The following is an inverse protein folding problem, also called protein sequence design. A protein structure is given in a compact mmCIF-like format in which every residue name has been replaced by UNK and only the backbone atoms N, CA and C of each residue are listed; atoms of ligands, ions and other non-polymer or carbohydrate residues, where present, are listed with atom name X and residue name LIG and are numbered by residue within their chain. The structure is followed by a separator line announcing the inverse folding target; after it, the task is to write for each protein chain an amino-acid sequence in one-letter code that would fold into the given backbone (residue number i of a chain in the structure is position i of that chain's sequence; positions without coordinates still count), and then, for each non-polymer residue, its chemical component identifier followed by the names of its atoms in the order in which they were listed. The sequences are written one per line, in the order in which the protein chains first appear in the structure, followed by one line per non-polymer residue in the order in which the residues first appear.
data_IF_766529302572
#
_entry.id   IF_766529302572
#
_cell.length_a   1.000
_cell.length_b   1.000
_cell.length_c   1.000
_cell.angle_alpha   90.00
_cell.angle_beta   90.00
_cell.angle_gamma   90.00
#
_symmetry.space_group_name_H-M   'P 1'
#
loop_
_entity.id
_entity.type
_entity.pdbx_description
1 polymer ?
#
# COMPACT_ATOMS: atom_id res chain seq x y z
N UNK A 1 -5.27 -8.95 49.18
CA UNK A 1 -3.52 -9.48 48.14
C UNK A 1 -3.55 -9.89 46.84
N UNK A 2 -4.93 -9.97 46.44
CA UNK A 2 -5.40 -10.18 45.06
C UNK A 2 -5.13 -8.81 43.99
N UNK A 3 -4.41 -7.88 44.15
CA UNK A 3 -5.11 -6.58 43.21
C UNK A 3 -3.36 -6.21 42.61
N UNK A 4 -2.72 -6.85 43.43
CA UNK A 4 -1.14 -6.60 42.74
C UNK A 4 -0.32 -7.16 41.46
N UNK A 5 -1.06 -8.78 42.29
CA UNK A 5 -0.70 -9.45 40.65
C UNK A 5 -1.29 -9.56 39.47
N UNK A 6 -2.35 -8.66 39.15
CA UNK A 6 -3.03 -8.27 38.24
C UNK A 6 -2.56 -6.97 37.16
N UNK A 7 -2.11 -6.16 38.21
CA UNK A 7 -1.07 -4.98 37.51
C UNK A 7 0.26 -4.88 36.85
N UNK A 8 1.24 -6.69 37.12
CA UNK A 8 2.18 -6.84 36.81
C UNK A 8 2.12 -7.39 35.25
N UNK A 9 0.52 -8.18 35.28
CA UNK A 9 0.93 -8.86 33.80
C UNK A 9 0.39 -7.69 32.14
N UNK A 10 -0.09 -6.42 33.23
CA UNK A 10 -0.43 -5.22 31.99
C UNK A 10 0.90 -4.33 31.59
N UNK A 11 2.06 -4.81 32.09
CA UNK A 11 3.10 -3.85 32.07
C UNK A 11 4.31 -5.15 31.08
N UNK A 12 3.97 -6.15 30.69
CA UNK A 12 5.49 -6.67 30.13
C UNK A 12 5.12 -6.42 28.97
N UNK A 13 6.12 -6.34 28.35
CA UNK A 13 6.38 -5.70 26.93
C UNK A 13 5.96 -6.12 25.89
N UNK A 14 5.81 -6.11 24.98
CA UNK A 14 4.67 -6.95 23.51
C UNK A 14 6.12 -7.81 23.24
N UNK A 15 7.19 -7.39 23.35
CA UNK A 15 8.18 -8.30 23.00
C UNK A 15 8.20 -9.32 23.55
N UNK A 16 7.90 -9.87 24.97
CA UNK A 16 7.59 -10.97 25.92
C UNK A 16 6.03 -11.77 25.57
N UNK A 17 5.42 -11.35 24.49
CA UNK A 17 4.07 -12.04 24.20
C UNK A 17 4.18 -13.01 23.10
N UNK A 18 4.55 -13.79 23.60
CA UNK A 18 5.12 -14.72 22.72
C UNK A 18 4.16 -15.36 21.07
N UNK A 19 3.02 -15.01 21.53
CA UNK A 19 1.68 -14.64 20.19
C UNK A 19 2.17 -14.30 19.80
N UNK A 20 2.12 -12.45 20.13
CA UNK A 20 2.28 -11.22 19.47
C UNK A 20 4.16 -11.75 18.38
N UNK A 21 4.70 -11.71 19.22
CA UNK A 21 6.26 -12.22 18.28
C UNK A 21 5.96 -13.02 17.41
N UNK A 22 5.64 -14.07 17.50
CA UNK A 22 5.31 -14.77 16.67
C UNK A 22 4.94 -14.78 15.20
N UNK A 23 3.69 -13.41 15.47
CA UNK A 23 2.62 -13.37 14.46
C UNK A 23 3.59 -12.31 13.61
N UNK A 24 3.97 -11.02 14.46
CA UNK A 24 4.87 -10.29 13.85
C UNK A 24 6.17 -10.57 13.01
N UNK A 25 7.07 -11.20 13.73
CA UNK A 25 8.02 -11.67 13.06
C UNK A 25 7.67 -12.29 11.92
N UNK A 26 6.92 -13.93 11.63
CA UNK A 26 6.18 -14.11 10.74
C UNK A 26 6.23 -13.56 9.35
N UNK A 27 5.13 -12.30 9.77
CA UNK A 27 4.65 -11.36 8.49
C UNK A 27 5.56 -10.93 8.50
N UNK A 28 6.82 -10.21 8.98
CA UNK A 28 7.47 -9.46 9.34
C UNK A 28 8.51 -10.10 7.60
N UNK A 29 9.15 -11.74 8.00
CA UNK A 29 9.65 -12.22 6.94
C UNK A 29 8.99 -12.49 5.94
N UNK A 30 7.75 -12.83 5.44
CA UNK A 30 7.07 -12.54 4.29
C UNK A 30 6.73 -11.62 3.70
N UNK A 31 6.29 -10.47 4.26
CA UNK A 31 6.38 -8.98 3.76
C UNK A 31 7.44 -8.88 3.01
N UNK A 32 9.17 -9.09 3.83
CA UNK A 32 10.20 -8.55 3.19
C UNK A 32 10.27 -9.99 1.94
N UNK A 33 10.42 -11.15 1.85
CA UNK A 33 10.34 -11.91 0.56
C UNK A 33 9.12 -11.13 -0.66
N UNK A 34 8.02 -10.99 -0.31
CA UNK A 34 7.10 -10.72 -1.30
C UNK A 34 7.27 -9.05 -1.60
N UNK A 35 7.74 -8.12 -0.94
CA UNK A 35 8.51 -7.08 -1.47
C UNK A 35 9.53 -6.99 -2.39
N UNK A 36 10.62 -8.43 -2.15
CA UNK A 36 11.75 -8.28 -2.59
C UNK A 36 11.16 -9.07 -4.21
N UNK A 37 10.14 -9.68 -4.09
CA UNK A 37 9.78 -10.84 -5.28
C UNK A 37 8.71 -9.33 -6.01
N UNK A 38 8.34 -8.55 -5.49
CA UNK A 38 7.29 -7.99 -6.21
C UNK A 38 8.14 -7.06 -7.28
N UNK A 39 9.63 -6.81 -6.94
CA UNK A 39 10.25 -6.00 -7.75
C UNK A 39 11.09 -6.64 -9.04
N UNK A 40 11.00 -8.11 -8.33
CA UNK A 40 11.96 -8.98 -9.63
C UNK A 40 10.97 -9.81 -10.53
N UNK A 41 9.65 -9.47 -10.09
CA UNK A 41 8.60 -10.11 -10.83
C UNK A 41 8.45 -9.01 -12.36
N UNK A 42 8.80 -8.04 -12.32
CA UNK A 42 8.73 -6.79 -14.03
C UNK A 42 10.04 -7.22 -14.31
N UNK A 43 11.11 -7.32 -13.72
CA UNK A 43 12.50 -7.31 -13.99
C UNK A 43 12.40 -8.85 -14.89
N UNK A 44 11.97 -9.97 -14.29
CA UNK A 44 11.66 -11.42 -14.96
C UNK A 44 10.97 -11.27 -16.04
N UNK A 45 9.83 -10.49 -16.10
CA UNK A 45 9.15 -10.46 -17.43
C UNK A 45 9.79 -9.91 -18.98
N UNK A 46 10.50 -8.62 -18.35
CA UNK A 46 11.28 -7.42 -18.99
C UNK A 46 12.69 -9.25 -19.68
N UNK A 47 13.16 -9.32 -18.42
CA UNK A 47 14.49 -10.40 -19.01
C UNK A 47 13.63 -11.30 -19.97
N UNK A 48 12.95 -11.78 -19.93
CA UNK A 48 12.25 -13.24 -20.63
C UNK A 48 11.49 -12.53 -21.90
N UNK A 49 10.65 -12.02 -22.18
CA UNK A 49 10.41 -11.98 -23.55
C UNK A 49 10.23 -9.84 -23.87
N UNK A 50 10.91 -9.14 -22.97
CA UNK A 50 11.10 -7.75 -23.24
C UNK A 50 9.81 -7.24 -23.54
N UNK A 51 8.75 -7.39 -23.02
CA UNK A 51 7.70 -7.18 -23.60
C UNK A 51 7.46 -6.08 -22.28
N UNK A 52 7.26 -4.51 -22.51
CA UNK A 52 6.71 -3.91 -21.57
C UNK A 52 5.14 -3.99 -21.21
N UNK A 53 4.63 -4.12 -22.13
CA UNK A 53 2.91 -4.45 -22.08
C UNK A 53 2.46 -6.14 -21.17
N UNK A 54 3.20 -6.72 -20.88
CA UNK A 54 3.03 -8.17 -19.78
C UNK A 54 3.75 -7.43 -19.41
N UNK A 55 4.66 -6.76 -18.86
CA UNK A 55 5.32 -6.32 -17.47
C UNK A 55 3.76 -5.42 -16.64
N UNK A 56 3.50 -4.61 -17.27
CA UNK A 56 2.17 -3.91 -16.97
C UNK A 56 1.05 -4.62 -16.76
N UNK A 57 0.63 -5.77 -18.04
CA UNK A 57 -0.56 -6.70 -17.39
C UNK A 57 -0.31 -7.01 -15.83
N UNK A 58 1.07 -7.83 -15.89
CA UNK A 58 1.25 -8.42 -14.78
C UNK A 58 0.85 -7.79 -13.76
N UNK A 59 1.44 -6.97 -13.23
CA UNK A 59 1.35 -6.22 -12.18
C UNK A 59 0.46 -5.45 -11.96
N UNK A 60 -0.51 -5.18 -13.18
CA UNK A 60 -2.19 -5.27 -13.18
C UNK A 60 -2.77 -5.94 -12.58
N UNK A 61 -2.56 -7.15 -12.94
CA UNK A 61 -2.83 -8.52 -12.60
C UNK A 61 -2.82 -8.50 -10.77
N UNK A 62 -2.13 -8.00 -10.42
CA UNK A 62 -1.88 -8.30 -8.92
C UNK A 62 -2.29 -7.36 -8.03
N UNK A 63 -2.52 -6.36 -8.55
CA UNK A 63 -3.52 -5.43 -7.85
C UNK A 63 -5.23 -5.44 -8.51
N UNK A 64 -5.10 -5.87 -9.78
CA UNK A 64 -6.90 -6.18 -9.95
C UNK A 64 -7.51 -7.67 -8.91
N UNK A 65 -6.43 -8.30 -9.23
CA UNK A 65 -6.60 -9.95 -8.31
C UNK A 65 -6.83 -9.29 -6.44
N UNK A 66 -6.11 -8.22 -6.15
CA UNK A 66 -5.77 -7.74 -4.92
C UNK A 66 -7.48 -7.00 -4.69
N UNK A 67 -7.42 -6.27 -5.00
CA UNK A 67 -8.88 -5.70 -5.29
C UNK A 67 -10.61 -6.99 -5.24
N UNK A 68 -9.98 -7.14 -6.22
CA UNK A 68 -11.23 -8.47 -6.09
C UNK A 68 -11.80 -9.03 -4.70
N UNK A 69 -10.63 -9.65 -4.63
CA UNK A 69 -10.29 -10.45 -3.61
C UNK A 69 -10.38 -9.76 -1.65
N UNK A 70 -10.06 -8.36 -2.11
CA UNK A 70 -10.14 -7.48 -0.90
C UNK A 70 -12.09 -7.07 -0.31
N UNK A 71 -12.45 -6.85 -1.50
CA UNK A 71 -14.08 -6.69 -1.25
C UNK A 71 -14.70 -8.21 -0.14
N UNK A 72 -14.84 -9.36 -0.76
CA UNK A 72 -14.88 -10.41 0.30
C UNK A 72 -14.08 -10.95 1.57
N UNK A 73 -12.29 -10.27 1.73
CA UNK A 73 -11.83 -10.80 2.56
C UNK A 73 -12.17 -10.27 4.14
N UNK A 74 -12.74 -8.98 3.94
CA UNK A 74 -12.80 -8.95 5.35
C UNK A 74 -14.01 -9.92 6.05
N UNK A 75 -15.21 -10.28 4.97
CA UNK A 75 -16.39 -11.30 5.41
C UNK A 75 -15.77 -12.57 6.18
N UNK A 76 -14.84 -12.81 4.96
CA UNK A 76 -14.18 -14.11 5.00
C UNK A 76 -13.22 -13.97 6.10
N UNK A 77 -12.87 -13.22 6.77
CA UNK A 77 -11.86 -13.04 8.12
C UNK A 77 -13.09 -12.81 9.48
N UNK A 78 -14.00 -12.28 9.49
CA UNK A 78 -15.28 -12.37 10.68
C UNK A 78 -15.72 -14.16 10.46
N UNK A 79 -16.25 -14.65 9.46
CA UNK A 79 -16.54 -16.04 9.41
C UNK A 79 -15.83 -17.18 9.40
N UNK A 80 -14.86 -17.30 9.04
CA UNK A 80 -13.37 -18.10 8.93
C UNK A 80 -12.47 -18.05 9.67
N UNK A 81 -12.33 -19.49 10.13
CA UNK A 81 -10.65 -19.26 11.14
C UNK A 81 -9.71 -18.39 10.25
N UNK A 82 -9.30 -17.42 11.27
CA UNK A 82 -8.33 -16.24 11.10
C UNK A 82 -7.07 -17.35 10.58
N UNK A 83 -6.60 -17.89 11.55
CA UNK A 83 -4.85 -18.62 11.13
C UNK A 83 -5.22 -19.62 10.46
N UNK A 84 -6.11 -20.71 9.60
CA UNK A 84 -6.50 -20.93 8.85
C UNK A 84 -5.89 -20.36 7.15
N UNK A 85 -6.89 -18.89 7.76
CA UNK A 85 -6.50 -18.25 5.97
C UNK A 85 -5.01 -17.68 5.97
N UNK A 86 -4.45 -17.46 7.29
CA UNK A 86 -2.89 -17.41 7.40
C UNK A 86 -2.04 -18.23 6.97
N UNK A 87 -2.65 -18.92 7.15
CA UNK A 87 -1.54 -20.21 6.63
C UNK A 87 -1.72 -20.90 5.48
N UNK A 88 -3.45 -20.92 4.97
CA UNK A 88 -3.27 -20.67 3.48
C UNK A 88 -2.97 -19.55 2.32
N UNK A 89 -3.04 -18.51 2.95
CA UNK A 89 -2.25 -17.87 2.02
C UNK A 89 0.00 -17.91 2.00
N UNK A 90 0.02 -18.07 2.86
CA UNK A 90 1.12 -18.42 2.98
C UNK A 90 2.01 -19.56 2.32
N UNK A 91 1.15 -20.95 2.59
CA UNK A 91 1.38 -22.01 1.98
C UNK A 91 1.02 -21.67 0.24
N UNK A 92 -0.07 -20.85 0.11
CA UNK A 92 -0.12 -20.55 -1.80
C UNK A 92 1.21 -19.84 -2.01
N UNK A 93 1.54 -18.67 -1.27
CA UNK A 93 2.65 -17.91 -1.77
C UNK A 93 3.82 -18.51 -2.06
N UNK A 94 4.35 -19.09 -1.10
CA UNK A 94 5.60 -20.34 -1.27
C UNK A 94 5.12 -21.68 -2.19
N UNK A 95 4.34 -22.08 -2.43
CA UNK A 95 3.64 -22.50 -3.76
C UNK A 95 4.21 -21.98 -4.72
N UNK A 96 3.79 -20.68 -4.97
CA UNK A 96 4.00 -19.80 -5.98
C UNK A 96 5.20 -19.58 -6.60
N UNK A 97 5.64 -18.94 -5.11
CA UNK A 97 7.67 -18.58 -5.10
C UNK A 97 8.24 -20.33 -5.70
N UNK A 98 7.74 -20.95 -5.17
CA UNK A 98 8.69 -22.29 -5.61
C UNK A 98 8.06 -23.19 -7.00
N UNK A 99 7.06 -22.36 -7.78
CA UNK A 99 6.96 -23.20 -9.10
C UNK A 99 7.00 -22.44 -10.23
N UNK A 100 7.54 -20.41 -9.83
CA UNK A 100 8.41 -19.62 -10.33
C UNK A 100 10.10 -20.06 -10.29
N UNK A 101 10.33 -20.54 -9.27
CA UNK A 101 11.82 -21.23 -9.02
C UNK A 101 11.73 -22.44 -9.94
N UNK A 102 10.67 -23.55 -10.04
CA UNK A 102 11.25 -24.49 -10.82
C UNK A 102 10.89 -23.99 -12.38
N UNK A 103 10.21 -23.07 -12.96
CA UNK A 103 10.11 -23.62 -14.03
C UNK A 103 10.75 -22.26 -14.73
N UNK A 104 11.69 -21.13 -14.12
CA UNK A 104 13.06 -20.58 -14.41
C UNK A 104 14.02 -22.20 -14.40
N UNK A 105 14.26 -22.49 -13.79
CA UNK A 105 15.67 -23.72 -13.31
C UNK A 105 15.02 -24.48 -14.58
N UNK A 106 13.93 -25.09 -15.03
CA UNK A 106 13.60 -25.94 -16.20
C UNK A 106 13.41 -24.86 -17.59
N UNK A 107 13.94 -24.04 -17.90
CA UNK A 107 13.36 -23.12 -19.14
C UNK A 107 11.89 -22.96 -19.42
N UNK A 108 11.66 -23.68 -18.51
CA UNK A 108 9.82 -23.46 -19.06
C UNK A 108 8.99 -22.67 -18.77
N UNK A 109 9.36 -21.38 -18.33
CA UNK A 109 8.47 -20.38 -17.46
C UNK A 109 7.88 -19.89 -19.11
N UNK A 110 6.11 -19.42 -18.77
CA UNK A 110 5.19 -18.80 -19.51
C UNK A 110 4.77 -17.47 -19.00
N UNK A 111 4.46 -16.56 -19.54
CA UNK A 111 3.48 -15.68 -19.14
C UNK A 111 2.16 -15.90 -18.56
N UNK A 112 1.70 -16.93 -18.85
CA UNK A 112 0.62 -17.57 -18.35
C UNK A 112 0.67 -17.55 -16.73
N UNK A 113 2.17 -18.38 -16.56
CA UNK A 113 2.59 -19.25 -15.17
C UNK A 113 2.63 -17.74 -14.49
N UNK A 114 3.34 -16.84 -14.70
CA UNK A 114 3.47 -15.38 -14.25
C UNK A 114 2.78 -14.62 -13.92
N UNK A 115 1.34 -14.67 -14.76
CA UNK A 115 -0.22 -14.15 -14.36
C UNK A 115 -0.51 -14.51 -13.16
N UNK A 116 -0.69 -16.14 -13.15
CA UNK A 116 -1.25 -17.54 -12.37
C UNK A 116 -0.80 -16.49 -11.24
N UNK A 117 0.64 -16.80 -10.68
CA UNK A 117 1.45 -16.45 -9.93
C UNK A 117 0.97 -14.94 -9.20
N UNK A 118 0.82 -13.75 -10.40
CA UNK A 118 0.40 -12.58 -9.63
C UNK A 118 -0.89 -12.43 -9.53
N UNK A 119 -1.79 -13.47 -10.10
CA UNK A 119 -3.35 -13.67 -9.03
C UNK A 119 -2.58 -13.86 -7.52
N UNK A 120 -2.16 -14.88 -7.73
CA UNK A 120 -2.24 -15.52 -6.07
C UNK A 120 -1.62 -14.82 -5.21
N UNK A 121 -0.45 -13.94 -5.48
CA UNK A 121 0.00 -12.80 -4.73
C UNK A 121 -0.94 -11.63 -4.17
N UNK A 122 -1.83 -11.17 -4.94
CA UNK A 122 -2.65 -10.17 -4.98
C UNK A 122 -3.87 -10.62 -3.94
N UNK A 123 -4.46 -12.04 -4.33
CA UNK A 123 -5.59 -12.82 -3.29
C UNK A 123 -4.85 -12.66 -2.31
N UNK A 124 -4.01 -13.18 -2.09
CA UNK A 124 -2.88 -13.81 -0.38
C UNK A 124 -2.85 -12.55 0.18
N UNK A 125 -2.16 -11.38 -0.69
CA UNK A 125 -2.61 -10.41 0.02
C UNK A 125 -3.47 -9.60 0.46
N UNK A 126 -4.79 -9.43 -0.11
CA UNK A 126 -5.91 -9.01 0.52
C UNK A 126 -6.66 -9.73 1.15
N UNK A 127 -6.39 -10.94 1.67
CA UNK A 127 -6.94 -11.54 2.46
C UNK A 127 -6.20 -12.26 3.86
N UNK A 128 -4.95 -11.66 3.83
CA UNK A 128 -4.15 -11.98 4.60
C UNK A 128 -4.30 -10.74 6.17
N UNK A 129 -3.71 -9.55 5.38
CA UNK A 129 -3.98 -8.42 6.27
C UNK A 129 -5.43 -8.26 6.99
N UNK A 130 -6.54 -8.33 6.78
CA UNK A 130 -7.81 -8.56 7.40
C UNK A 130 -7.61 -9.61 8.65
N UNK A 131 -7.06 -10.63 8.41
CA UNK A 131 -7.40 -11.84 8.87
C UNK A 131 -6.00 -11.71 10.69
N UNK A 132 -4.86 -10.67 10.01
CA UNK A 132 -4.30 -10.70 11.29
C UNK A 132 -4.80 -9.29 11.67
N UNK A 133 -5.02 -8.71 11.30
CA UNK A 133 -6.11 -7.26 12.12
C UNK A 133 -7.08 -7.75 12.81
N UNK A 134 -7.97 -8.64 12.82
CA UNK A 134 -9.01 -9.26 13.37
C UNK A 134 -8.28 -9.85 14.55
N UNK A 135 -7.21 -10.82 14.33
CA UNK A 135 -6.54 -11.86 15.52
C UNK A 135 -5.59 -10.47 16.31
N UNK A 136 -5.48 -9.89 15.96
CA UNK A 136 -4.19 -8.99 16.99
C UNK A 136 -5.10 -8.63 18.42
N UNK A 137 -6.40 -8.48 18.63
CA UNK A 137 -6.43 -8.27 19.40
C UNK A 137 -7.47 -9.04 20.35
N UNK A 138 -7.19 -10.58 20.07
CA UNK A 138 -7.12 -11.37 20.33
C UNK A 138 -6.01 -12.27 21.06
N UNK A 139 -4.54 -11.90 20.44
CA UNK A 139 -3.46 -11.96 21.16
C UNK A 139 -2.53 -11.09 21.58
N UNK A 140 -2.95 -9.58 21.56
CA UNK A 140 -2.20 -8.44 22.59
C UNK A 140 -3.56 -7.87 23.55
N UNK A 141 -3.37 -7.83 24.77
CA UNK A 141 -4.25 -7.25 25.66
C UNK A 141 -4.76 -5.40 25.02
N UNK A 142 -6.01 -5.19 25.84
CA UNK A 142 -6.52 -4.44 24.79
C UNK A 142 -5.88 -2.99 25.03
N UNK A 143 -5.36 -2.53 26.61
CA UNK A 143 -4.22 -1.59 26.63
C UNK A 143 -3.36 -1.48 25.64
N UNK A 144 -2.46 -2.56 25.09
CA UNK A 144 -1.37 -2.51 24.23
C UNK A 144 -1.99 -2.47 22.63
N UNK A 145 -2.95 -2.99 22.14
CA UNK A 145 -3.60 -2.68 20.83
C UNK A 145 -3.14 -1.92 19.97
N UNK A 146 -3.45 -0.63 20.65
CA UNK A 146 -2.94 0.87 20.20
C UNK A 146 -1.08 0.88 19.62
N UNK A 147 -0.59 -0.03 20.23
CA UNK A 147 1.18 0.18 20.19
C UNK A 147 1.22 -0.80 19.20
N UNK A 148 0.69 -2.52 19.63
CA UNK A 148 0.78 -3.47 18.27
C UNK A 148 0.38 -2.38 17.11
N UNK A 149 -0.77 -2.06 16.58
CA UNK A 149 -0.84 -1.37 15.66
C UNK A 149 0.15 -0.53 14.98
N UNK A 150 0.90 0.11 15.49
CA UNK A 150 1.87 1.18 15.66
C UNK A 150 2.99 0.11 15.09
N UNK A 151 3.24 -0.39 15.61
CA UNK A 151 4.50 -1.52 15.48
C UNK A 151 4.06 -2.41 13.96
N UNK A 152 2.85 -2.69 13.79
CA UNK A 152 2.58 -3.29 12.30
C UNK A 152 2.72 -2.27 11.24
N UNK A 153 2.37 -1.28 11.74
CA UNK A 153 2.79 0.06 10.29
C UNK A 153 3.84 -0.15 9.96
N UNK A 154 4.91 0.18 11.66
CA UNK A 154 6.41 0.07 11.61
C UNK A 154 6.65 -1.21 10.44
N UNK A 155 6.14 -2.34 10.96
CA UNK A 155 6.46 -3.64 10.36
C UNK A 155 6.85 -3.27 8.79
N UNK A 156 5.56 -3.13 8.25
CA UNK A 156 5.25 -2.94 6.88
C UNK A 156 6.13 -1.87 5.74
N UNK A 157 6.16 -1.11 6.75
CA UNK A 157 7.24 0.17 6.29
C UNK A 157 8.63 -0.41 6.10
N UNK A 158 9.12 -1.23 7.26
CA UNK A 158 10.70 -1.92 7.84
C UNK A 158 10.80 -2.84 6.38
N UNK A 159 9.55 -3.40 5.89
CA UNK A 159 9.57 -4.91 5.21
C UNK A 159 9.96 -4.33 3.74
N UNK A 160 8.94 -3.43 3.55
CA UNK A 160 8.73 -2.89 1.87
C UNK A 160 9.92 -2.24 1.65
N UNK A 161 10.51 -1.31 2.29
CA UNK A 161 11.89 -0.86 2.22
C UNK A 161 12.99 -1.54 2.01
N UNK A 162 12.90 -2.61 2.88
CA UNK A 162 14.27 -3.61 2.88
C UNK A 162 14.34 -4.75 1.62
N UNK A 163 12.85 -5.13 1.99
CA UNK A 163 12.20 -6.46 0.75
C UNK A 163 12.40 -5.28 -0.75
N UNK A 164 12.10 -4.41 -1.14
CA UNK A 164 12.02 -3.47 -2.74
C UNK A 164 13.71 -3.61 -2.87
N UNK A 165 14.54 -2.98 -1.51
CA UNK A 165 16.18 -2.74 -1.90
C UNK A 165 16.95 -3.99 -2.12
N UNK A 166 16.27 -4.95 -1.78
CA UNK A 166 16.94 -6.37 -1.38
C UNK A 166 17.00 -6.96 -2.50
N UNK A 167 15.83 -6.69 -3.60
CA UNK A 167 14.71 -7.54 -4.50
C UNK A 167 15.90 -7.34 -6.02
N UNK A 168 16.01 -6.04 -6.23
CA UNK A 168 16.99 -5.73 -7.57
C UNK A 168 18.44 -6.24 -7.00
N UNK A 169 18.86 -6.21 -5.70
CA UNK A 169 20.05 -6.71 -5.39
C UNK A 169 20.61 -8.72 -5.41
N UNK A 170 19.37 -9.45 -5.17
CA UNK A 170 18.87 -10.23 -5.11
C UNK A 170 18.85 -11.01 -7.06
N UNK A 171 18.26 -10.12 -7.65
CA UNK A 171 18.10 -10.31 -8.85
C UNK A 171 19.22 -10.21 -9.76
N UNK A 172 19.98 -9.39 -9.45
CA UNK A 172 21.08 -9.12 -10.15
C UNK A 172 22.41 -10.18 -10.18
N UNK A 173 22.55 -11.10 -8.75
CA UNK A 173 22.91 -11.93 -8.24
C UNK A 173 22.70 -13.41 -9.14
N UNK A 174 20.94 -13.60 -9.70
CA UNK A 174 20.49 -14.82 -10.15
C UNK A 174 19.21 -14.47 -10.01
N UNK A 175 18.68 -14.86 -11.72
CA UNK A 175 17.27 -14.13 -11.83
C UNK A 175 16.07 -15.18 -11.04
N UNK A 176 16.54 -16.49 -10.22
CA UNK A 176 15.95 -17.27 -9.39
C UNK A 176 16.07 -16.81 -7.64
N UNK A 177 17.13 -16.01 -7.68
CA UNK A 177 17.31 -15.73 -5.97
C UNK A 177 16.41 -14.97 -5.40
N UNK A 178 15.86 -14.20 -6.00
CA UNK A 178 14.38 -13.26 -5.37
C UNK A 178 12.91 -14.29 -4.84
N UNK A 179 13.18 -15.16 -6.02
CA UNK A 179 11.82 -15.79 -6.01
C UNK A 179 12.01 -16.92 -4.96
N UNK A 180 13.30 -17.73 -4.67
CA UNK A 180 13.84 -18.34 -4.15
C UNK A 180 13.86 -18.37 -2.22
N UNK A 181 14.13 -16.79 -2.44
CA UNK A 181 14.22 -15.97 -1.29
C UNK A 181 12.50 -15.75 -0.67
N UNK A 182 12.06 -15.15 -1.48
CA UNK A 182 10.68 -15.34 -1.35
C UNK A 182 9.92 -16.82 -0.72
N UNK A 183 9.89 -17.86 -1.78
CA UNK A 183 9.48 -19.12 -1.13
C UNK A 183 9.85 -19.37 0.02
N UNK A 184 11.36 -19.49 0.21
CA UNK A 184 11.51 -19.70 1.70
C UNK A 184 11.55 -18.23 2.91
N UNK A 185 10.68 -17.44 2.49
CA UNK A 185 10.17 -16.37 3.75
C UNK A 185 8.70 -16.45 3.37
N UNK A 186 8.16 -17.34 3.08
CA UNK A 186 6.75 -17.46 2.91
C UNK A 186 7.01 -19.24 3.58
N UNK A 187 7.31 -19.99 3.62
CA UNK A 187 7.84 -21.54 4.71
C UNK A 187 8.13 -20.71 5.70
N UNK A 188 8.92 -20.17 5.73
CA UNK A 188 9.30 -19.86 6.97
C UNK A 188 8.09 -19.23 7.92
N UNK A 189 7.44 -17.95 7.44
CA UNK A 189 6.25 -17.79 8.15
C UNK A 189 5.21 -18.61 8.55
N UNK A 190 4.94 -19.79 7.26
CA UNK A 190 4.00 -20.71 7.64
C UNK A 190 4.20 -21.67 8.78
N UNK A 191 5.66 -21.45 8.68
CA UNK A 191 6.09 -23.00 10.04
C UNK A 191 6.00 -21.84 11.51
N UNK A 192 6.50 -20.82 11.67
CA UNK A 192 6.23 -19.46 12.59
C UNK A 192 4.81 -19.18 13.01
N UNK A 193 3.71 -19.30 11.83
CA UNK A 193 2.50 -19.45 12.52
C UNK A 193 1.33 -20.63 12.79
N UNK A 194 2.35 -21.40 12.47
CA UNK A 194 1.93 -23.34 13.06
C UNK A 194 1.83 -23.05 14.48
N UNK A 195 2.49 -22.60 14.85
CA UNK A 195 2.98 -22.36 16.59
C UNK A 195 2.10 -21.28 17.02
N UNK A 196 1.37 -20.34 16.23
CA UNK A 196 0.94 -19.60 16.62
C UNK A 196 -0.47 -20.07 17.62
N UNK A 197 -1.08 -19.35 18.84
CA UNK A 197 -2.14 -19.86 19.44
C UNK A 197 -3.34 -18.79 19.19
N UNK A 198 -4.24 -19.16 18.45
CA UNK A 198 -5.25 -17.78 18.73
C UNK A 198 -6.72 -18.57 19.03
N UNK A 199 -7.33 -17.85 20.08
CA UNK A 199 -8.57 -18.69 20.56
C UNK A 199 -9.66 -18.91 19.87
N UNK A 200 -10.14 -19.57 19.53
CA UNK A 200 -11.36 -19.91 18.97
C UNK A 200 -12.36 -18.97 19.17
N UNK A 201 -13.13 -18.02 17.86
CA UNK A 201 -14.11 -17.79 18.14
C UNK A 201 -15.48 -17.89 18.18
N UNK A 202 -16.56 -17.81 18.98
CA UNK A 202 -17.49 -17.94 18.60
C UNK A 202 -18.06 -16.93 17.41
N UNK A 203 -18.49 -18.27 16.56
CA UNK A 203 -18.76 -17.34 15.15
C UNK A 203 -20.24 -16.71 15.96
N UNK A 204 -20.15 -14.93 15.58
CA UNK A 204 -21.09 -13.81 15.51
C UNK A 204 -21.51 -14.18 14.08
N UNK A 205 -23.05 -14.92 14.30
CA UNK A 205 -23.49 -15.20 13.23
C UNK A 205 -24.49 -13.51 13.23
N UNK A 206 -23.70 -12.85 12.32
CA UNK A 206 -23.81 -12.00 11.47
C UNK A 206 -24.90 -11.78 10.63
N UNK A 207 -25.80 -11.64 10.31
CA UNK A 207 -26.72 -11.71 8.54
C UNK A 207 -25.87 -11.16 7.97
N UNK A 208 -25.82 -11.68 6.74
CA UNK A 208 -25.13 -11.02 5.38
C UNK A 208 -25.48 -9.79 4.88
N UNK A 209 -24.93 -8.89 5.55
CA UNK A 209 -24.84 -7.53 5.22
C UNK A 209 -25.52 -7.24 4.03
N UNK A 210 -26.02 -6.54 3.23
CA UNK A 210 -26.70 -6.29 1.46
C UNK A 210 -25.37 -5.41 1.17
N UNK A 211 -23.87 -6.11 1.43
CA UNK A 211 -22.57 -5.33 0.71
C UNK A 211 -22.63 -4.14 -0.12
N UNK A 212 -23.42 -4.92 -1.51
CA UNK A 212 -23.96 -4.13 -2.60
C UNK A 212 -24.76 -2.90 -2.09
N UNK A 213 -25.67 -3.06 -0.96
CA UNK A 213 -26.64 -1.81 -1.32
C UNK A 213 -25.69 -0.84 -0.45
N UNK A 214 -24.61 -1.23 0.72
CA UNK A 214 -23.99 -0.34 1.60
C UNK A 214 -23.03 -0.02 0.50
N UNK A 215 -22.63 -0.27 -0.19
CA UNK A 215 -21.38 0.27 -1.27
C UNK A 215 -22.09 1.16 -2.09
N UNK A 216 -23.30 0.94 -2.64
CA UNK A 216 -23.91 1.55 -3.83
C UNK A 216 -24.38 3.03 -2.81
N UNK A 217 -24.74 2.98 -1.61
CA UNK A 217 -24.96 4.11 -0.47
C UNK A 217 -23.92 4.82 0.01
N UNK A 218 -22.66 4.41 -0.07
CA UNK A 218 -21.26 5.10 0.37
C UNK A 218 -21.03 5.73 -1.18
N UNK A 219 -21.20 5.27 -2.21
CA UNK A 219 -20.85 5.66 -3.50
C UNK A 219 -21.83 6.82 -3.67
N UNK A 220 -23.40 6.87 -3.34
CA UNK A 220 -23.90 7.99 -3.76
C UNK A 220 -23.60 8.82 -2.98
N UNK A 221 -23.15 8.52 -1.77
CA UNK A 221 -23.17 9.92 -0.60
C UNK A 221 -22.00 10.22 -0.85
N UNK A 222 -20.54 9.46 -1.40
CA UNK A 222 -19.30 10.57 -1.98
C UNK A 222 -19.96 11.36 -3.12
N UNK A 223 -20.47 11.33 -4.04
CA UNK A 223 -21.07 11.73 -5.02
C UNK A 223 -21.46 12.89 -4.84
N UNK A 224 -22.51 12.43 -4.19
CA UNK A 224 -23.13 14.17 -3.38
C UNK A 224 -21.93 15.38 -2.73
N UNK A 225 -21.64 14.71 -2.19
CA UNK A 225 -19.99 16.00 -1.44
C UNK A 225 -19.19 16.18 -2.55
N UNK A 226 -19.60 17.48 -2.89
CA UNK A 226 -18.72 18.34 -3.54
C UNK A 226 -16.96 17.92 -3.40
N UNK A 227 -16.95 18.48 -2.13
CA UNK A 227 -15.40 18.15 -1.68
C UNK A 227 -14.76 17.27 -2.01
N UNK A 228 -15.60 15.91 -1.11
CA UNK A 228 -14.75 14.54 -1.47
C UNK A 228 -14.71 13.97 -2.56
N UNK A 229 -15.82 14.14 -3.74
CA UNK A 229 -15.93 13.82 -4.72
C UNK A 229 -14.55 14.24 -5.68
N UNK A 230 -14.52 15.68 -5.70
CA UNK A 230 -12.98 16.25 -6.20
C UNK A 230 -12.07 15.82 -5.25
N UNK A 231 -12.19 16.02 -4.49
CA UNK A 231 -10.27 15.58 -3.63
C UNK A 231 -10.19 13.85 -4.13
N UNK A 232 -11.14 13.31 -4.03
CA UNK A 232 -11.36 11.49 -4.30
C UNK A 232 -10.95 11.72 -5.64
N UNK A 233 -11.53 12.27 -6.98
CA UNK A 233 -11.34 11.79 -8.07
C UNK A 233 -9.41 12.92 -8.52
N UNK A 234 -9.18 13.47 -7.68
CA UNK A 234 -8.40 14.09 -8.09
C UNK A 234 -6.90 12.75 -7.40
N UNK A 235 -7.30 12.48 -6.61
CA UNK A 235 -6.27 10.94 -6.23
C UNK A 235 -6.60 10.12 -6.70
N UNK A 236 -7.36 9.56 -7.17
CA UNK A 236 -7.93 8.33 -8.23
C UNK A 236 -6.43 8.68 -9.29
N UNK A 237 -6.94 9.91 -10.25
CA UNK A 237 -6.18 10.08 -11.78
C UNK A 237 -4.65 10.38 -11.36
N UNK A 238 -4.43 11.47 -9.83
CA UNK A 238 -2.53 11.20 -9.69
C UNK A 238 -2.28 10.09 -9.54
N UNK A 239 -3.27 9.12 -8.81
CA UNK A 239 -2.25 7.10 -8.66
C UNK A 239 -2.29 6.79 -9.67
N UNK A 240 -3.41 7.16 -10.88
CA UNK A 240 -3.41 6.24 -11.99
C UNK A 240 -1.95 6.69 -12.74
N UNK A 241 -1.71 8.03 -12.54
CA UNK A 241 -0.65 8.31 -13.65
C UNK A 241 0.73 8.65 -12.86
N UNK A 242 0.83 8.50 -11.73
CA UNK A 242 1.99 8.18 -10.83
C UNK A 242 2.37 6.50 -10.89
N UNK A 243 1.34 5.27 -11.18
CA UNK A 243 1.69 3.83 -11.40
C UNK A 243 2.30 3.84 -12.36
N UNK A 244 1.40 4.26 -13.83
CA UNK A 244 2.32 3.98 -14.55
C UNK A 244 3.08 4.95 -15.03
N UNK A 245 3.40 6.18 -14.35
CA UNK A 245 5.32 6.68 -14.85
C UNK A 245 6.22 5.66 -13.86
N UNK A 246 5.61 5.10 -13.03
CA UNK A 246 6.72 4.30 -11.98
C UNK A 246 6.74 2.85 -12.85
N UNK A 247 5.92 2.19 -13.48
CA UNK A 247 6.11 0.92 -14.56
C UNK A 247 7.03 1.49 -15.90
N UNK A 248 6.73 2.71 -16.30
CA UNK A 248 7.65 3.26 -17.40
C UNK A 248 9.29 3.86 -17.32
N UNK A 249 9.57 3.95 -16.28
CA UNK A 249 10.32 4.17 -15.20
C UNK A 249 11.34 3.26 -14.93
N UNK A 250 10.53 1.96 -14.80
CA UNK A 250 11.55 0.94 -14.66
C UNK A 250 11.81 -0.18 -16.31
N UNK A 251 11.21 0.34 -16.97
CA UNK A 251 11.03 -0.16 -18.03
C UNK A 251 12.81 0.44 -18.70
N UNK A 252 12.30 1.95 -18.42
CA UNK A 252 13.22 2.85 -19.13
C UNK A 252 14.21 2.49 -18.73
N UNK A 253 14.43 2.42 -17.72
CA UNK A 253 15.51 1.84 -16.45
C UNK A 253 16.64 0.52 -17.21
N UNK A 254 15.45 0.11 -17.42
CA UNK A 254 16.20 -1.66 -17.50
C UNK A 254 16.41 -1.53 -19.83
N UNK A 255 15.58 -1.18 -20.45
CA UNK A 255 15.87 -0.73 -21.42
C UNK A 255 17.50 0.13 -21.83
N UNK A 256 17.81 1.38 -20.50
CA UNK A 256 18.89 1.97 -20.96
C UNK A 256 20.16 0.85 -19.84
N UNK A 257 20.13 -0.11 -19.66
CA UNK A 257 20.97 -0.97 -19.51
C UNK A 257 21.55 -0.18 -17.24
N UNK A 258 20.70 0.07 -16.81
CA UNK A 258 20.90 0.24 -15.53
C UNK A 258 20.72 -1.23 -14.59
N UNK A 259 21.67 -1.11 -14.02
CA UNK A 259 21.71 -2.16 -13.26
C UNK A 259 20.43 -2.77 -12.83
N UNK A 260 20.01 -4.07 -12.40
CA UNK A 260 18.98 -4.35 -11.56
C UNK A 260 18.76 -4.16 -10.17
N UNK A 261 20.23 -4.21 -9.33
CA UNK A 261 20.65 -3.48 -8.01
C UNK A 261 20.17 -2.09 -8.03
N UNK A 262 20.47 -1.54 -8.76
CA UNK A 262 20.28 -0.17 -8.95
C UNK A 262 18.89 0.47 -9.64
N UNK A 263 17.63 -0.45 -9.97
CA UNK A 263 16.31 -0.11 -10.13
C UNK A 263 15.70 -0.80 -8.91
N UNK A 264 16.23 -1.53 -8.18
CA UNK A 264 15.95 -2.21 -6.70
C UNK A 264 15.88 -0.91 -5.75
N UNK A 265 17.17 -0.08 -5.86
CA UNK A 265 17.67 0.83 -5.11
C UNK A 265 16.61 1.89 -4.97
N UNK A 266 16.04 2.12 -6.25
CA UNK A 266 14.90 3.19 -6.68
C UNK A 266 13.92 3.09 -6.17
N UNK A 267 13.39 1.97 -6.25
CA UNK A 267 12.16 1.30 -6.05
C UNK A 267 12.08 2.09 -3.81
N UNK A 268 13.60 1.48 -3.56
CA UNK A 268 13.65 1.42 -1.96
C UNK A 268 13.67 2.76 -1.55
N UNK A 269 13.94 3.61 -2.22
CA UNK A 269 14.53 5.31 -2.23
C UNK A 269 12.89 5.35 -2.21
N UNK A 270 12.17 5.17 -3.13
CA UNK A 270 10.48 5.87 -3.09
C UNK A 270 9.79 5.37 -1.56
N UNK A 271 10.68 3.95 -1.23
CA UNK A 271 9.22 3.99 0.19
C UNK A 271 10.55 4.46 1.36
N UNK A 272 11.65 4.97 1.20
CA UNK A 272 12.25 5.82 2.53
C UNK A 272 11.65 7.28 2.02
N UNK A 273 11.34 7.94 1.00
CA UNK A 273 10.75 9.27 0.88
C UNK A 273 9.37 9.28 1.44
N UNK A 274 8.97 8.07 1.29
CA UNK A 274 7.11 8.11 1.84
C UNK A 274 7.16 7.62 3.51
N UNK A 275 8.81 6.95 3.88
CA UNK A 275 8.40 7.65 5.91
C UNK A 275 9.04 8.23 6.14
N UNK A 276 10.01 9.29 5.48
CA UNK A 276 10.52 10.41 5.95
C UNK A 276 9.60 11.58 5.99
N UNK A 277 8.71 11.79 4.90
CA UNK A 277 7.64 12.24 4.38
C UNK A 277 6.38 11.73 5.24
N UNK A 278 6.03 10.94 6.27
CA UNK A 278 5.08 10.21 6.74
C UNK A 278 5.93 11.00 8.06
N UNK A 279 7.04 11.11 8.66
CA UNK A 279 7.48 11.76 10.26
C UNK A 279 7.50 13.07 9.77
N UNK A 280 7.61 13.68 8.90
CA UNK A 280 7.55 15.34 8.63
C UNK A 280 5.97 15.57 8.44
N UNK A 281 5.35 14.90 8.24
CA UNK A 281 3.73 15.21 7.60
C UNK A 281 2.79 15.59 8.73
N UNK A 282 3.08 15.38 10.48
CA UNK A 282 2.56 16.32 11.42
C UNK A 282 3.64 17.50 11.61
N UNK A 283 4.51 17.94 11.40
CA UNK A 283 5.08 19.44 11.15
C UNK A 283 4.66 19.80 9.99
N UNK A 284 4.58 19.45 9.10
CA UNK A 284 4.13 20.47 7.93
C UNK A 284 2.94 20.62 7.53
N UNK A 285 1.89 19.86 8.57
CA UNK A 285 0.42 20.56 8.75
C UNK A 285 0.30 21.57 9.28
N UNK A 286 1.19 21.90 10.24
CA UNK A 286 1.05 23.21 11.06
C UNK A 286 1.30 24.37 10.47
N UNK A 287 2.61 24.27 9.49
CA UNK A 287 3.03 24.94 8.73
C UNK A 287 1.83 25.37 7.20
N UNK A 288 1.79 24.40 6.68
CA UNK A 288 0.92 24.62 5.44
C UNK A 288 -0.68 24.94 5.49
N UNK A 289 -1.11 25.36 4.52
CA UNK A 289 -2.48 25.53 4.59
C UNK A 289 -3.10 24.05 3.56
N UNK A 290 -4.41 23.51 4.34
CA UNK A 290 -4.83 22.43 3.60
C UNK A 290 -4.71 22.28 1.95
N UNK A 291 -4.94 23.31 0.97
CA UNK A 291 -4.92 23.11 -0.23
C UNK A 291 -3.22 23.30 -0.83
N UNK A 292 -2.41 24.23 0.17
CA UNK A 292 -1.23 23.95 -0.07
C UNK A 292 -0.65 22.66 -0.46
N UNK A 293 -0.77 22.23 1.10
CA UNK A 293 -0.67 20.50 1.06
C UNK A 293 -0.74 20.20 0.21
N UNK A 294 -1.81 19.72 -0.42
CA UNK A 294 -2.82 19.17 -1.45
C UNK A 294 -1.73 19.38 -2.77
N UNK A 295 -2.11 20.74 -2.83
CA UNK A 295 -1.65 21.55 -4.48
C UNK A 295 0.30 20.77 -4.79
N UNK A 296 0.91 20.64 -3.57
CA UNK A 296 2.00 21.06 -3.76
C UNK A 296 2.58 19.07 -4.52
N UNK A 297 1.99 18.64 -3.53
CA UNK A 297 2.33 17.14 -4.24
C UNK A 297 2.29 16.92 -5.78
N UNK A 298 0.51 17.91 -6.56
CA UNK A 298 0.43 18.12 -7.52
C UNK A 298 1.58 18.74 -8.65
N UNK A 299 2.29 19.89 -7.86
CA UNK A 299 3.18 20.54 -8.32
C UNK A 299 4.43 20.03 -8.36
N UNK A 300 4.84 19.02 -7.45
CA UNK A 300 5.96 18.34 -7.53
C UNK A 300 6.04 17.16 -8.41
N UNK A 301 5.16 15.95 -8.14
CA UNK A 301 4.88 15.20 -9.31
C UNK A 301 4.88 16.01 -10.59
N UNK A 302 4.17 17.18 -11.24
CA UNK A 302 4.30 17.21 -12.33
C UNK A 302 5.85 18.00 -12.86
N UNK A 303 6.28 18.51 -11.71
CA UNK A 303 7.81 19.04 -12.11
C UNK A 303 8.82 17.99 -11.84
N UNK A 304 8.78 17.44 -11.01
CA UNK A 304 9.89 16.16 -11.34
C UNK A 304 9.78 14.85 -12.35
N UNK A 305 8.67 14.70 -12.62
CA UNK A 305 8.20 13.72 -13.95
C UNK A 305 9.30 13.59 -14.76
N UNK A 306 9.20 14.57 -15.35
CA UNK A 306 9.89 15.21 -16.85
C UNK A 306 11.31 15.05 -16.51
N UNK A 307 12.03 15.47 -15.09
CA UNK A 307 13.39 15.15 -15.02
C UNK A 307 14.34 13.45 -15.01
N UNK A 308 13.13 12.52 -15.07
CA UNK A 308 13.48 11.46 -15.39
C UNK A 308 13.78 11.11 -16.68
N UNK A 309 13.98 12.22 -18.08
CA UNK A 309 14.13 11.71 -18.97
C UNK A 309 15.78 11.75 -19.33
N UNK A 310 16.04 13.07 -18.03
CA UNK A 310 17.65 13.62 -18.43
C UNK A 310 18.35 12.36 -17.29
N UNK A 311 17.76 11.68 -16.43
CA UNK A 311 18.82 10.75 -15.57
C UNK A 311 18.72 9.91 -16.17
N UNK A 312 20.03 9.00 -16.40
CA UNK A 312 20.61 7.81 -16.69
C UNK A 312 21.33 6.76 -15.59
N UNK A 313 21.70 7.82 -14.40
CA UNK A 313 21.89 6.77 -13.12
C UNK A 313 20.77 6.36 -12.68
N UNK A 314 20.92 5.18 -11.93
CA UNK A 314 19.87 4.68 -11.18
C UNK A 314 19.59 4.87 -9.53
N UNK A 315 21.19 5.69 -9.22
CA UNK A 315 21.11 6.23 -7.99
C UNK A 315 20.44 7.48 -8.03
N UNK A 316 20.54 8.63 -9.19
CA UNK A 316 19.96 9.88 -9.21
C UNK A 316 18.28 9.72 -9.71
N UNK A 317 17.74 8.35 -10.10
CA UNK A 317 16.62 8.15 -10.16
C UNK A 317 15.86 7.82 -9.00
N UNK A 318 17.51 7.41 -8.40
CA UNK A 318 16.11 6.91 -6.59
C UNK A 318 16.15 8.01 -5.85
N UNK A 319 16.94 9.27 -5.71
CA UNK A 319 16.99 10.24 -5.51
C UNK A 319 15.96 11.46 -5.72
N UNK A 320 15.27 10.89 -6.93
CA UNK A 320 13.92 11.45 -7.66
C UNK A 320 12.69 11.12 -6.94
N UNK A 321 12.65 9.85 -6.90
CA UNK A 321 11.27 8.81 -6.36
C UNK A 321 11.50 9.02 -4.81
N UNK A 322 12.76 9.46 -4.02
CA UNK A 322 12.32 9.74 -2.55
C UNK A 322 11.75 11.25 -2.49
N UNK A 323 12.49 12.32 -3.58
CA UNK A 323 11.68 13.71 -3.75
C UNK A 323 10.24 13.39 -3.88
N UNK A 324 9.98 12.70 -4.54
CA UNK A 324 8.40 12.88 -5.10
C UNK A 324 7.35 12.01 -4.26
N UNK A 325 8.64 10.86 -3.49
CA UNK A 325 7.34 10.43 -2.01
C UNK A 325 7.24 10.84 -0.50
N UNK A 326 8.47 12.36 -0.31
CA UNK A 326 8.01 12.89 0.92
C UNK A 326 6.72 13.53 0.58
N UNK A 327 5.98 14.23 -0.14
CA UNK A 327 4.89 15.41 0.00
C UNK A 327 3.71 14.52 0.20
N UNK A 328 3.64 12.95 -0.42
CA UNK A 328 1.92 12.65 -0.33
C UNK A 328 1.60 12.01 1.18
N UNK A 329 2.41 11.77 1.93
CA UNK A 329 1.74 11.24 3.18
C UNK A 329 1.55 12.44 4.01
N UNK A 330 1.49 13.98 3.97
CA UNK A 330 1.16 14.87 4.07
C UNK A 330 -0.26 15.79 3.69
N UNK A 331 -0.25 15.51 2.21
CA UNK A 331 -1.90 15.72 1.83
C UNK A 331 -2.65 14.34 2.41
N UNK A 332 -2.50 13.31 2.21
CA UNK A 332 -2.88 12.06 2.51
C UNK A 332 -3.93 12.37 3.47
N UNK A 333 -3.03 12.63 4.73
CA UNK A 333 -3.09 12.61 6.02
C UNK A 333 -4.20 13.55 5.93
N UNK A 334 -3.70 15.16 5.45
CA UNK A 334 -4.70 16.37 5.37
C UNK A 334 -6.47 16.29 4.98
N UNK A 335 -5.98 15.24 3.51
CA UNK A 335 -7.17 14.86 3.05
C UNK A 335 -8.17 14.04 3.64
N UNK A 336 -7.91 12.90 4.66
CA UNK A 336 -8.30 11.52 5.02
C UNK A 336 -8.84 12.23 6.63
N UNK A 337 -7.89 13.08 7.09
CA UNK A 337 -8.81 13.80 8.58
C UNK A 337 -9.91 14.91 8.44
N UNK A 338 -10.00 15.44 6.73
CA UNK A 338 -10.83 16.24 6.24
C UNK A 338 -12.35 15.54 6.52
N UNK A 339 -12.11 14.24 5.09
CA UNK A 339 -13.08 13.17 4.76
C UNK A 339 -14.01 13.02 6.08
N UNK A 340 -12.79 12.26 7.14
CA UNK A 340 -13.28 11.86 8.27
C UNK A 340 -14.24 12.72 9.32
N UNK A 341 -13.56 14.29 9.12
CA UNK A 341 -14.14 15.19 10.08
C UNK A 341 -15.76 15.34 9.82
N UNK A 342 -15.90 15.27 8.73
CA UNK A 342 -16.93 15.95 7.20
C UNK A 342 -17.32 14.80 7.40
N UNK A 343 -17.56 13.67 7.63
CA UNK A 343 -18.80 12.09 7.04
C UNK A 343 -19.02 11.51 8.68
N UNK A 344 -20.79 11.42 8.73
CA UNK A 344 -21.29 10.92 9.91
C UNK A 344 -20.73 9.58 10.04
N UNK A 345 -20.88 9.42 11.67
CA UNK A 345 -20.21 8.19 11.94
C UNK A 345 -20.40 6.84 11.05
N UNK A 346 -22.03 6.68 11.25
CA UNK A 346 -22.37 5.27 10.21
C UNK A 346 -21.86 5.31 8.50
N UNK A 347 -21.37 6.59 8.37
CA UNK A 347 -21.01 6.60 6.74
C UNK A 347 -19.31 6.23 6.72
N UNK A 348 -18.50 6.29 7.30
CA UNK A 348 -17.19 6.16 7.71
C UNK A 348 -16.31 4.86 6.98
N UNK A 349 -17.34 4.49 7.56
CA UNK A 349 -16.16 3.08 6.80
C UNK A 349 -17.16 2.64 5.57
N UNK A 350 -17.52 3.23 4.50
CA UNK A 350 -18.23 3.47 3.35
C UNK A 350 -17.84 3.90 2.66
N UNK A 351 -17.22 5.52 3.61
CA UNK A 351 -16.30 6.06 2.55
C UNK A 351 -14.74 5.69 2.54
N UNK A 352 -14.21 4.97 3.12
CA UNK A 352 -13.08 4.71 3.18
C UNK A 352 -12.96 3.41 2.36
N UNK A 353 -13.89 3.15 2.04
CA UNK A 353 -14.33 1.52 1.31
C UNK A 353 -14.59 1.89 -0.06
N UNK A 354 -14.96 2.81 -0.51
CA UNK A 354 -15.60 3.49 -1.76
C UNK A 354 -13.79 4.69 -2.18
N UNK A 355 -12.95 5.13 -1.62
CA UNK A 355 -12.34 5.54 -1.79
C UNK A 355 -10.80 4.77 -2.33
N UNK A 356 -11.06 3.30 -1.11
CA UNK A 356 -9.76 2.73 -1.14
C UNK A 356 -10.31 1.75 -3.01
N UNK A 357 -11.33 1.96 -2.71
CA UNK A 357 -11.98 1.04 -4.23
C UNK A 357 -11.49 1.81 -5.50
N UNK A 358 -11.68 2.82 -5.17
CA UNK A 358 -10.70 3.69 -6.21
C UNK A 358 -9.69 4.20 -6.44
N UNK A 359 -8.70 4.12 -5.66
CA UNK A 359 -7.52 4.21 -5.22
C UNK A 359 -7.07 2.82 -6.08
N UNK A 360 -8.09 1.62 -5.59
CA UNK A 360 -7.42 0.13 -5.97
C UNK A 360 -7.65 -0.22 -8.07
N UNK A 361 -8.57 0.65 -8.19
CA UNK A 361 -8.52 0.32 -9.83
C UNK A 361 -7.73 1.25 -10.19
N UNK A 362 -7.10 2.76 -10.01
CA UNK A 362 -6.13 3.50 -10.49
C UNK A 362 -4.70 2.69 -9.92
N UNK A 363 -4.70 1.63 -8.90
CA UNK A 363 -3.59 1.05 -9.12
C UNK A 363 -3.63 -0.68 -9.98
N UNK A 364 -4.63 -0.79 -10.15
CA UNK A 364 -4.24 -1.86 -11.56
C UNK A 364 -4.28 -1.47 -12.36
N UNK A 365 -5.14 -0.20 -13.17
CA UNK A 365 -5.22 0.66 -14.66
C UNK A 365 -3.77 0.88 -14.70
N UNK A 366 -3.43 1.66 -13.45
CA UNK A 366 -2.01 1.86 -14.25
C UNK A 366 -0.75 1.50 -14.46
N UNK A 367 -0.41 0.64 -13.94
CA UNK A 367 0.42 -0.43 -14.69
C UNK A 367 0.56 -1.08 -16.30
N UNK A 368 -0.67 -1.22 -16.22
CA UNK A 368 -1.13 -1.58 -17.50
C UNK A 368 -1.19 -0.38 -18.26
N UNK A 369 -1.90 0.54 -17.91
CA UNK A 369 -1.11 1.73 -19.00
C UNK A 369 0.04 2.37 -19.45
N UNK A 370 0.88 2.13 -18.42
CA UNK A 370 2.36 2.36 -18.23
C UNK A 370 3.43 1.60 -19.25
N UNK A 371 2.46 0.10 -19.25
CA UNK A 371 3.16 -0.80 -20.08
C UNK A 371 2.37 -0.79 -21.26
N UNK A 372 1.60 -0.94 -21.66
CA UNK A 372 1.41 -0.27 -22.76
C UNK A 372 1.58 0.61 -23.39
N UNK A 373 1.57 1.99 -23.09
CA UNK A 373 2.40 2.77 -22.97
C UNK A 373 3.43 3.01 -23.92
N UNK A 374 4.53 2.30 -23.13
CA UNK A 374 6.34 2.09 -23.29
C UNK A 374 6.57 1.08 -24.27
N UNK A 375 5.36 0.12 -24.84
CA UNK A 375 5.03 -0.59 -26.19
C UNK A 375 4.95 -0.14 -27.43
N UNK A 376 3.93 0.69 -27.14
CA UNK A 376 3.27 1.68 -28.44
C UNK A 376 4.31 2.44 -28.42
N UNK A 377 4.78 3.53 -27.65
CA UNK A 377 5.99 4.65 -28.12
C UNK A 377 6.93 4.84 -27.22
N UNK A 378 7.92 5.57 -27.28
CA UNK A 378 9.09 5.83 -27.04
C UNK A 378 8.91 5.57 -25.79
N UNK A 379 9.61 5.05 -24.72
CA UNK A 379 10.10 5.44 -23.40
C UNK A 379 10.10 7.14 -22.71
N UNK A 380 10.83 8.09 -23.95
CA UNK A 380 10.71 9.06 -23.39
C UNK A 380 9.03 10.06 -23.72
N UNK A 381 8.56 9.69 -25.01
CA UNK A 381 7.18 9.86 -24.83
C UNK A 381 6.26 9.18 -23.86
N UNK A 382 6.30 7.98 -23.28
CA UNK A 382 5.65 7.56 -22.57
C UNK A 382 5.81 8.50 -21.34
N UNK A 383 6.79 9.09 -20.98
CA UNK A 383 7.08 9.80 -19.95
C UNK A 383 6.63 10.75 -19.53
N UNK A 384 6.51 12.17 -21.35
CA UNK A 384 5.55 13.04 -21.64
C UNK A 384 4.18 12.84 -21.37
N UNK A 385 3.96 11.79 -21.66
CA UNK A 385 2.65 11.49 -21.74
C UNK A 385 1.97 11.38 -20.10
N UNK A 386 2.39 10.59 -19.44
CA UNK A 386 2.25 10.23 -18.12
C UNK A 386 2.83 11.71 -17.14
N UNK A 387 3.77 12.99 -17.54
CA UNK A 387 3.72 14.33 -17.45
C UNK A 387 3.12 15.38 -17.70
N UNK A 388 2.05 15.14 -18.84
CA UNK A 388 1.13 15.28 -19.20
C UNK A 388 -0.13 15.31 -18.62
N UNK A 389 -0.83 14.36 -18.55
CA UNK A 389 -1.25 13.75 -17.51
C UNK A 389 -1.56 14.29 -16.53
N UNK A 390 -0.33 14.57 -15.28
CA UNK A 390 -0.01 14.93 -13.70
C UNK A 390 -0.28 16.56 -14.54
N UNK A 391 0.24 17.10 -15.09
CA UNK A 391 0.49 18.51 -15.34
C UNK A 391 -1.32 19.00 -15.78
N UNK A 392 -2.52 17.91 -16.56
CA UNK A 392 -3.63 18.23 -16.59
C UNK A 392 -4.59 18.42 -15.36
N UNK A 393 -4.23 17.83 -14.24
CA UNK A 393 -5.19 17.41 -13.16
C UNK A 393 -4.26 18.32 -12.39
N UNK A 394 -2.51 18.88 -12.09
CA UNK A 394 -2.13 19.67 -11.01
C UNK A 394 -2.69 20.95 -11.70
N UNK A 395 -3.52 21.81 -13.13
CA UNK A 395 -4.29 22.96 -13.36
C UNK A 395 -5.52 22.57 -12.82
N UNK A 396 -5.97 21.48 -12.97
CA UNK A 396 -7.43 21.12 -12.54
C UNK A 396 -7.50 21.21 -10.81
N UNK A 397 -6.51 20.64 -10.13
CA UNK A 397 -6.68 21.12 -8.83
C UNK A 397 -6.50 22.66 -8.16
N UNK A 398 -5.63 23.42 -9.07
CA UNK A 398 -4.71 24.82 -8.75
C UNK A 398 -6.01 25.59 -8.97
N UNK A 399 -6.67 25.21 -10.17
CA UNK A 399 -8.10 26.15 -10.27
C UNK A 399 -9.03 25.94 -9.38
N UNK A 400 -9.35 24.78 -9.04
CA UNK A 400 -10.58 24.47 -8.26
C UNK A 400 -10.97 25.18 -6.93
N UNK A 401 -11.99 26.24 -7.19
CA UNK A 401 -12.36 27.27 -6.03
C UNK A 401 -12.90 25.93 -4.97
N UNK A 402 -13.40 24.61 -5.20
CA UNK A 402 -13.62 23.69 -3.93
C UNK A 402 -12.25 24.03 -3.08
N UNK A 403 -11.25 23.41 -3.85
CA UNK A 403 -9.70 23.00 -3.50
C UNK A 403 -9.49 24.20 -2.19
N UNK A 404 -8.86 25.34 -2.48
CA UNK A 404 -8.92 26.82 -2.79
C UNK A 404 -9.72 27.36 -1.50
N UNK A 405 -11.00 27.12 -1.13
CA UNK A 405 -11.58 27.22 -0.34
C UNK A 405 -11.76 26.00 1.02
N UNK A 406 -11.02 24.85 0.94
CA UNK A 406 -10.88 23.96 2.25
C UNK A 406 -10.73 25.17 3.62
N UNK A 407 -11.24 24.54 4.47
CA UNK A 407 -11.41 25.22 5.83
C UNK A 407 -9.76 25.32 6.52
N UNK A 408 -9.17 26.35 6.50
CA UNK A 408 -8.28 26.21 7.68
C UNK A 408 -8.37 25.80 9.24
N UNK A 409 -8.04 25.07 9.62
CA UNK A 409 -8.01 24.12 11.22
C UNK A 409 -7.77 25.84 12.26
N UNK A 410 -8.73 25.93 12.56
CA UNK A 410 -8.89 27.31 13.72
C UNK A 410 -8.53 26.01 14.86
N UNK A 411 -7.54 26.10 15.91
CA UNK A 411 -8.17 25.61 16.80
C UNK A 411 -9.12 25.72 17.49
N UNK A 412 -10.11 24.66 17.83
CA UNK A 412 -11.41 25.02 18.67
C UNK A 412 -10.86 25.69 20.03
N UNK A 413 -11.13 27.14 19.94
CA UNK A 413 -11.22 27.38 21.71
C UNK A 413 -11.98 27.13 22.24
N UNK A 414 -11.56 26.53 23.52
CA UNK A 414 -12.11 25.48 24.41
C UNK A 414 -12.99 26.51 24.25
N UNK A 415 -14.71 25.83 24.20
CA UNK A 415 -16.15 26.64 24.82
C UNK A 415 -15.93 26.29 26.12
N UNK A 416 -14.91 26.53 27.21
CA UNK A 416 -15.35 26.73 28.75
C UNK A 416 -16.86 26.99 28.63
N UNK A 417 -17.87 26.59 29.27
CA UNK A 417 -19.01 27.30 29.37
C UNK A 417 -18.76 28.35 30.43
N UNK A 418 -19.78 29.24 30.18
CA UNK A 418 -19.12 29.87 31.44
C UNK A 418 -19.69 29.52 32.65
N UNK A 419 -18.78 29.80 33.39
CA UNK A 419 -18.80 29.66 35.16
C UNK A 419 -20.15 30.82 35.50
N UNK A 420 -21.65 29.85 34.98
CA UNK A 420 -22.36 30.50 36.16
C UNK A 420 -22.02 31.19 37.11
N UNK A 421 -22.14 32.13 37.59
CA UNK A 421 -21.29 33.14 39.27
C UNK A 421 -23.05 32.30 39.80
N UNK A 422 -23.01 31.44 40.64
CA UNK A 422 -23.42 31.31 42.07
C UNK A 422 -23.28 32.46 43.11
N UNK A 423 -24.13 33.61 42.85
CA UNK A 423 -23.86 34.87 44.27
C UNK A 423 -24.65 33.39 45.21
N UNK A 424 -24.22 34.27 46.44
CA UNK A 424 -24.63 33.47 47.51
C UNK A 424 -26.21 34.04 48.14
#
# INVERSE_FOLDING_TARGET
MTSASADRTTRAALSRNRNFTLLWSSKLTSDCGFSAASIALPLLVLAVNGSAADTGFVLGTVATAQLAAGVPAGALADRWNRKLIMLGCEAAQAIAGASLLAAILLHALTIAQVVVVAAAFGVCAAMFDPAEDAALPTVVPDEQVPKAVAMNAARASLAHLSGTGAGGFLFAIGRVVPFAADMVSHAAAFTGLLFLRIPPREAAAQPPGQLHREMLEGLRWVWQQRTIRVTALCAVVLNLFFSAFYIVVIVLAHRRGVPAGQIGLMAAMLGAGGVVGALLAPYLQTKLSPFISIASVFWALTALTPVALVIRNGYLMGALFFGIALLPPTANTTITSRQLLNTPDHLRGRLTGVVGLAAGIAGAVGPMLGGTLTQLISGSQAVLVCAAGMAAITVVVTASPTLRRFPRHEPTESSEPPVAALKP
#
